data_IF_938898650936
#
_entry.id   IF_938898650936
#
_cell.length_a   1.000
_cell.length_b   1.000
_cell.length_c   1.000
_cell.angle_alpha   90.00
_cell.angle_beta   90.00
_cell.angle_gamma   90.00
#
_symmetry.space_group_name_H-M   'P 1'
#
loop_
_entity.id
_entity.type
_entity.pdbx_description
1 polymer ?
#
# COMPACT_ATOMS: atom_id res chain seq x y z
N UNK A 1 18.23 12.48 -1.12
CA UNK A 1 18.08 11.45 -2.39
C UNK A 1 18.08 12.44 -3.61
N UNK A 2 17.75 12.07 -5.08
CA UNK A 2 17.59 12.90 -5.69
C UNK A 2 16.34 13.26 -5.95
N UNK A 3 15.85 14.18 -6.03
CA UNK A 3 14.35 14.48 -6.07
C UNK A 3 13.47 13.53 -7.12
N UNK A 4 12.43 12.53 -7.20
CA UNK A 4 11.72 11.96 -8.22
C UNK A 4 11.31 12.97 -8.84
N UNK A 5 11.31 12.75 -10.41
CA UNK A 5 10.71 13.35 -11.03
C UNK A 5 8.97 13.10 -10.83
N UNK A 6 7.77 14.31 -10.72
CA UNK A 6 6.16 13.88 -10.71
C UNK A 6 6.17 12.72 -11.76
N UNK A 7 4.84 11.69 -11.10
CA UNK A 7 4.67 10.60 -11.96
C UNK A 7 4.02 11.02 -13.19
N UNK A 8 3.52 12.27 -12.93
CA UNK A 8 2.55 12.49 -14.22
C UNK A 8 3.44 12.97 -15.37
N UNK A 9 4.82 12.95 -15.41
CA UNK A 9 5.87 13.55 -16.34
C UNK A 9 6.76 12.36 -17.08
N UNK A 10 6.51 11.25 -16.25
CA UNK A 10 6.78 9.56 -16.76
C UNK A 10 5.89 9.31 -17.73
N UNK A 11 6.93 8.79 -18.95
CA UNK A 11 6.66 8.05 -19.71
C UNK A 11 6.59 6.64 -19.43
N UNK A 12 5.09 5.99 -18.68
CA UNK A 12 5.27 4.85 -18.23
C UNK A 12 5.24 3.22 -19.63
N UNK A 13 4.98 4.01 -20.43
CA UNK A 13 5.03 2.83 -21.98
C UNK A 13 6.38 2.67 -22.13
N UNK A 14 7.28 3.66 -22.52
CA UNK A 14 8.82 3.67 -22.42
C UNK A 14 9.17 2.68 -20.91
N UNK A 15 9.07 3.29 -20.06
CA UNK A 15 9.17 2.35 -18.88
C UNK A 15 8.88 1.23 -18.30
N UNK A 16 7.35 0.32 -18.90
CA UNK A 16 7.57 -0.84 -19.17
C UNK A 16 8.22 -1.37 -20.36
N UNK A 17 8.56 -0.72 -21.40
CA UNK A 17 9.35 -1.33 -21.97
C UNK A 17 11.20 -1.85 -21.96
N UNK A 18 11.08 -0.96 -20.94
CA UNK A 18 12.34 -1.19 -20.00
C UNK A 18 12.77 -2.46 -18.91
N UNK A 19 11.34 -2.63 -18.31
CA UNK A 19 11.21 -3.69 -17.45
C UNK A 19 10.96 -5.10 -18.19
N UNK A 20 10.53 -4.92 -19.79
CA UNK A 20 10.35 -6.82 -20.08
C UNK A 20 11.94 -6.50 -20.31
N UNK A 21 12.67 -5.63 -20.74
CA UNK A 21 13.92 -5.99 -21.08
C UNK A 21 14.90 -6.75 -19.64
N UNK A 22 14.17 -5.58 -18.35
CA UNK A 22 15.44 -5.87 -17.29
C UNK A 22 14.64 -7.53 -17.00
N UNK A 23 13.61 -7.93 -16.75
CA UNK A 23 12.99 -8.72 -16.30
C UNK A 23 13.27 -10.49 -17.50
N UNK A 24 13.90 -10.11 -18.44
CA UNK A 24 14.01 -11.40 -19.93
C UNK A 24 14.64 -12.59 -19.40
N UNK A 25 15.90 -11.69 -18.21
CA UNK A 25 16.39 -13.52 -17.90
C UNK A 25 15.34 -14.33 -16.96
N UNK A 26 13.97 -13.96 -16.57
CA UNK A 26 13.26 -14.10 -15.85
C UNK A 26 11.91 -14.46 -16.48
N UNK A 27 11.55 -15.88 -17.22
CA UNK A 27 10.73 -16.26 -18.13
C UNK A 27 9.58 -15.81 -17.47
N UNK A 28 9.29 -16.29 -16.24
CA UNK A 28 7.48 -16.14 -15.39
C UNK A 28 7.61 -14.65 -15.43
N UNK A 29 8.70 -14.03 -14.61
CA UNK A 29 8.51 -12.51 -14.22
C UNK A 29 8.38 -11.59 -16.39
N UNK A 30 8.92 -11.98 -16.75
CA UNK A 30 8.76 -11.10 -18.50
C UNK A 30 7.33 -11.43 -18.37
N UNK A 31 6.78 -12.91 -18.48
CA UNK A 31 5.65 -12.94 -18.86
C UNK A 31 4.48 -12.13 -18.52
N UNK A 32 4.69 -12.14 -16.99
CA UNK A 32 4.04 -11.48 -16.13
C UNK A 32 3.67 -10.00 -16.47
N UNK A 33 4.85 -9.26 -16.52
CA UNK A 33 5.24 -8.15 -17.24
C UNK A 33 3.87 -7.72 -18.20
N UNK A 34 4.71 -8.68 -19.57
CA UNK A 34 3.79 -8.53 -20.49
C UNK A 34 2.58 -8.72 -20.39
N UNK A 35 2.05 -10.17 -20.08
CA UNK A 35 0.60 -9.61 -19.44
C UNK A 35 -0.16 -8.77 -19.32
N UNK A 36 0.54 -8.12 -18.13
CA UNK A 36 -0.18 -7.00 -17.57
C UNK A 36 -0.35 -5.63 -18.41
N UNK A 37 0.84 -6.02 -19.72
CA UNK A 37 0.61 -4.58 -20.34
C UNK A 37 1.12 -3.58 -19.21
N UNK A 38 1.25 -2.05 -20.00
CA UNK A 38 1.65 -1.23 -19.46
C UNK A 38 1.14 -0.40 -18.04
N UNK A 39 1.59 -0.37 -16.97
CA UNK A 39 0.63 0.39 -16.01
C UNK A 39 1.73 1.64 -15.77
N UNK A 40 -0.05 2.26 -14.92
CA UNK A 40 0.69 3.98 -14.83
C UNK A 40 0.72 3.74 -13.36
N UNK A 41 1.54 4.69 -12.47
CA UNK A 41 1.70 5.16 -11.66
C UNK A 41 0.85 6.29 -11.20
N UNK A 42 -0.62 5.93 -10.82
CA UNK A 42 -1.20 6.91 -11.03
C UNK A 42 -1.18 8.37 -9.57
N UNK A 43 -1.68 9.33 -9.50
CA UNK A 43 -0.92 10.66 -8.52
C UNK A 43 -2.41 9.51 -7.54
N UNK A 44 -2.10 9.56 -6.06
CA UNK A 44 -2.44 9.36 -5.29
C UNK A 44 -4.20 10.28 -4.88
N UNK A 45 -5.34 8.90 -4.95
CA UNK A 45 -7.14 9.73 -5.02
C UNK A 45 -7.13 10.22 -3.66
N UNK A 46 -6.72 9.05 -2.28
CA UNK A 46 -6.85 9.69 -1.38
C UNK A 46 -6.39 11.14 -0.86
N UNK A 47 -7.10 12.07 -0.49
CA UNK A 47 -6.06 12.86 0.35
C UNK A 47 -5.94 13.65 2.08
N UNK A 48 -6.54 12.52 2.34
CA UNK A 48 -6.91 12.69 3.86
C UNK A 48 -6.16 11.24 3.95
N UNK A 49 -4.93 11.62 5.22
CA UNK A 49 -3.91 10.50 5.66
C UNK A 49 -4.53 9.55 7.03
N UNK A 50 -5.78 10.38 7.62
CA UNK A 50 -7.08 9.56 8.71
C UNK A 50 -7.44 8.48 7.66
N UNK A 51 -8.22 9.15 6.97
CA UNK A 51 -9.12 8.03 6.12
C UNK A 51 -8.11 7.25 5.31
N UNK A 52 -7.10 7.07 4.89
CA UNK A 52 -6.27 6.12 4.37
C UNK A 52 -5.09 5.38 5.03
N UNK A 53 -4.93 5.47 6.42
CA UNK A 53 -4.67 4.90 7.80
C UNK A 53 -5.67 4.00 8.17
N UNK A 54 -6.83 4.54 8.00
CA UNK A 54 -8.17 3.32 8.47
C UNK A 54 -8.30 2.28 7.17
N UNK A 55 -8.13 2.91 6.67
CA UNK A 55 -8.25 1.66 5.30
C UNK A 55 -7.53 0.76 4.75
N UNK A 56 -6.50 1.21 5.35
CA UNK A 56 -4.81 0.07 5.48
C UNK A 56 -5.31 -0.43 6.84
N UNK A 57 -5.88 -0.20 8.53
CA UNK A 57 -6.00 -1.25 9.49
C UNK A 57 -7.32 -2.08 9.13
N UNK A 58 -8.30 -1.71 8.46
CA UNK A 58 -9.48 -2.66 7.96
C UNK A 58 -8.95 -3.65 6.84
N UNK A 59 -8.31 -3.22 5.75
CA UNK A 59 -7.56 -4.28 5.17
C UNK A 59 -6.58 -5.21 5.66
N UNK A 60 -5.88 -4.99 6.87
CA UNK A 60 -4.74 -5.64 7.18
C UNK A 60 -5.31 -7.31 7.11
N UNK A 61 -4.50 -8.70 7.02
CA UNK A 61 -4.59 -9.99 6.41
C UNK A 61 -5.84 -9.85 5.93
N UNK A 62 -6.81 -9.30 5.19
CA UNK A 62 -8.05 -9.61 4.84
C UNK A 62 -7.76 -9.89 3.10
N UNK A 63 -8.39 -10.67 2.36
CA UNK A 63 -9.22 -10.06 0.97
C UNK A 63 -9.39 -9.17 0.84
N UNK A 64 -8.92 -8.71 -0.62
CA UNK A 64 -9.76 -7.44 -0.99
C UNK A 64 -11.39 -7.42 -0.72
N UNK A 65 -12.00 -8.32 -1.20
CA UNK A 65 -13.29 -8.46 -1.04
C UNK A 65 -14.34 -8.02 0.61
N UNK A 66 -13.26 -8.71 1.35
CA UNK A 66 -13.68 -8.86 2.54
C UNK A 66 -13.18 -7.32 3.11
N UNK A 67 -11.98 -6.84 3.15
CA UNK A 67 -11.99 -5.39 3.48
C UNK A 67 -13.06 -4.51 3.04
N UNK A 68 -13.24 -4.46 1.30
CA UNK A 68 -14.04 -3.66 0.82
C UNK A 68 -15.62 -3.56 1.56
N UNK A 69 -15.90 -4.80 2.03
CA UNK A 69 -17.34 -5.25 2.45
C UNK A 69 -17.60 -4.59 3.90
N UNK A 70 -16.50 -4.45 4.78
CA UNK A 70 -15.95 -3.91 5.96
C UNK A 70 -16.10 -2.62 6.11
N UNK A 71 -15.35 -2.22 4.91
CA UNK A 71 -15.50 -0.64 4.64
C UNK A 71 -16.47 0.00 4.19
N UNK A 72 -17.19 -0.09 3.42
CA UNK A 72 -18.61 0.01 2.95
C UNK A 72 -19.40 0.21 4.08
N UNK A 73 -19.53 -0.76 5.34
CA UNK A 73 -20.12 -1.13 6.03
C UNK A 73 -19.66 0.67 6.78
N UNK A 74 -18.54 0.40 7.36
CA UNK A 74 -18.71 1.75 8.07
C UNK A 74 -18.41 2.91 7.46
N UNK A 75 -18.44 3.04 6.10
CA UNK A 75 -18.95 4.29 5.54
C UNK A 75 -20.27 4.55 5.57
N UNK A 76 -21.15 3.79 5.49
CA UNK A 76 -22.35 3.67 5.97
C UNK A 76 -22.93 4.79 7.03
N UNK A 77 -22.36 3.91 8.23
CA UNK A 77 -22.20 4.72 9.50
C UNK A 77 -22.02 6.25 9.46
N UNK A 78 -21.35 6.61 8.78
CA UNK A 78 -20.70 7.98 8.61
C UNK A 78 -21.32 8.72 7.23
N UNK A 79 -22.68 7.88 6.68
CA UNK A 79 -23.52 8.98 6.20
C UNK A 79 -22.74 8.74 4.33
N UNK A 80 -22.21 7.52 4.24
CA UNK A 80 -21.26 7.90 2.86
C UNK A 80 -20.43 9.25 2.89
N UNK A 81 -20.29 9.23 4.45
CA UNK A 81 -18.94 10.81 4.29
C UNK A 81 -17.17 10.45 4.73
N UNK A 82 -16.56 10.69 4.60
CA UNK A 82 -15.22 10.18 5.42
C UNK A 82 -14.67 11.44 5.87
N UNK A 83 -14.96 12.59 5.64
CA UNK A 83 -14.72 13.21 6.85
C UNK A 83 -15.68 12.90 8.35
N UNK A 84 -16.53 12.12 8.75
CA UNK A 84 -17.05 11.77 9.39
C UNK A 84 -16.56 10.72 10.37
N UNK A 85 -15.63 9.97 9.38
CA UNK A 85 -14.90 8.84 10.33
C UNK A 85 -13.85 9.73 11.71
N UNK A 86 -13.19 10.86 11.62
CA UNK A 86 -12.60 10.93 12.75
C UNK A 86 -13.76 10.90 13.80
N UNK A 87 -14.95 11.32 13.68
CA UNK A 87 -16.18 11.40 14.79
C UNK A 87 -16.14 9.76 15.20
N UNK A 88 -16.20 9.08 14.12
CA UNK A 88 -16.41 7.60 13.97
C UNK A 88 -15.89 7.06 15.11
N UNK A 89 -14.42 7.25 15.04
CA UNK A 89 -13.33 6.62 15.42
C UNK A 89 -12.90 7.15 16.81
N UNK A 90 -14.13 8.13 17.49
CA UNK A 90 -13.92 8.37 19.11
C UNK A 90 -14.19 7.20 19.71
N UNK A 91 -13.22 7.26 21.31
CA UNK A 91 -13.29 6.62 22.30
C UNK A 91 -14.54 5.62 22.56
N UNK A 92 -15.87 6.08 22.26
CA UNK A 92 -17.06 5.16 22.49
C UNK A 92 -17.16 4.75 21.16
N UNK A 93 -16.67 4.58 20.22
CA UNK A 93 -17.42 3.86 19.55
C UNK A 93 -16.72 2.46 19.09
N UNK A 94 -16.05 1.57 19.98
CA UNK A 94 -15.42 0.11 19.70
C UNK A 94 -16.83 -0.70 19.43
N UNK A 95 -17.99 -0.69 20.04
CA UNK A 95 -18.83 -1.62 19.58
C UNK A 95 -19.40 -1.44 18.37
N UNK A 96 -19.73 -0.03 17.94
CA UNK A 96 -20.23 0.25 16.66
C UNK A 96 -19.29 -0.13 15.59
N UNK A 97 -17.58 -0.31 15.78
CA UNK A 97 -16.50 -0.14 14.70
C UNK A 97 -16.74 -1.78 14.46
N UNK A 98 -17.05 -2.80 15.52
CA UNK A 98 -17.06 -4.13 15.17
C UNK A 98 -18.36 -4.54 14.97
N UNK A 99 -19.40 -4.41 14.95
CA UNK A 99 -20.74 -4.16 14.77
C UNK A 99 -20.19 -4.65 12.78
N UNK A 100 -19.31 -3.57 12.51
CA UNK A 100 -19.39 -3.17 11.05
C UNK A 100 -18.11 -4.22 10.21
N UNK A 101 -17.77 -5.46 11.73
CA UNK A 101 -17.13 -6.36 11.16
C UNK A 101 -15.41 -6.51 11.41
N UNK A 102 -15.39 -5.14 12.30
CA UNK A 102 -13.61 -5.45 12.21
C UNK A 102 -13.29 -6.35 13.94
N UNK A 103 -12.34 -6.98 14.17
CA UNK A 103 -11.91 -7.36 14.96
C UNK A 103 -11.81 -6.64 16.02
N UNK A 104 -11.51 -7.03 17.59
CA UNK A 104 -11.66 -6.40 18.29
C UNK A 104 -10.09 -5.16 18.47
N UNK A 105 -8.56 -5.64 17.88
CA UNK A 105 -8.03 -5.54 18.08
C UNK A 105 -7.98 -4.24 16.72
N UNK A 106 -8.46 -4.47 15.57
CA UNK A 106 -8.54 -3.69 14.16
C UNK A 106 -9.34 -2.09 14.91
N UNK A 107 -10.56 -2.37 15.69
CA UNK A 107 -11.25 -1.81 16.34
C UNK A 107 -10.37 -0.46 17.30
N UNK A 108 -9.79 -1.11 17.93
CA UNK A 108 -8.78 -0.58 19.33
C UNK A 108 -7.74 0.26 18.26
N UNK A 109 -7.25 -0.15 17.08
CA UNK A 109 -6.05 0.29 16.30
C UNK A 109 -6.79 1.64 15.92
N UNK A 110 -8.00 2.06 15.04
CA UNK A 110 -8.80 2.91 15.10
C UNK A 110 -9.04 4.23 16.00
N UNK A 111 -9.38 3.57 16.96
CA UNK A 111 -9.64 4.64 18.79
C UNK A 111 -8.19 5.10 19.28
N UNK A 112 -6.70 4.45 18.69
CA UNK A 112 -5.70 4.62 19.25
C UNK A 112 -5.04 5.73 17.65
N UNK A 113 -5.19 5.01 17.06
CA UNK A 113 -5.12 6.23 15.54
C UNK A 113 -5.81 7.94 15.34
N UNK A 114 -7.06 7.13 16.04
CA UNK A 114 -7.74 8.68 16.22
C UNK A 114 -7.11 9.82 17.49
N UNK A 115 -7.38 8.82 18.63
CA UNK A 115 -6.48 9.67 19.29
C UNK A 115 -4.97 10.41 19.04
N UNK A 116 -3.81 9.76 18.34
CA UNK A 116 -2.63 10.37 17.73
C UNK A 116 -3.08 11.64 16.81
N UNK A 117 -3.97 11.03 16.20
CA UNK A 117 -3.94 12.77 15.29
C UNK A 117 -4.84 13.68 16.18
N UNK A 118 -5.63 13.58 17.04
CA UNK A 118 -6.09 14.48 18.11
C UNK A 118 -4.75 15.03 19.02
N UNK A 119 -3.91 14.11 19.46
CA UNK A 119 -3.19 14.94 20.38
C UNK A 119 -2.09 15.68 19.23
N UNK A 120 -1.83 15.27 17.93
CA UNK A 120 -0.81 15.65 17.03
C UNK A 120 0.50 15.57 17.32
N UNK A 121 0.00 13.46 17.58
CA UNK A 121 1.72 13.01 17.72
C UNK A 121 1.56 12.39 16.28
N UNK A 122 0.92 12.69 15.55
CA UNK A 122 0.77 12.65 13.82
C UNK A 122 0.24 13.79 12.94
N UNK A 123 0.97 14.11 11.95
CA UNK A 123 0.45 14.88 11.32
C UNK A 123 0.51 15.06 9.79
N UNK A 124 -0.46 15.02 9.05
CA UNK A 124 -0.55 14.74 7.75
C UNK A 124 0.63 16.13 6.60
N UNK A 125 0.59 17.03 6.96
CA UNK A 125 1.31 18.28 6.77
C UNK A 125 2.83 17.92 6.59
N UNK A 126 3.18 17.01 7.89
CA UNK A 126 4.54 16.91 8.31
C UNK A 126 4.88 15.68 7.60
N UNK A 127 4.04 14.68 7.74
CA UNK A 127 4.37 13.45 6.57
C UNK A 127 4.28 13.37 5.17
N UNK A 128 3.59 14.36 4.72
CA UNK A 128 4.19 14.29 3.43
C UNK A 128 5.39 15.35 2.89
N UNK A 129 6.49 16.08 4.18
CA UNK A 129 7.43 16.71 3.71
C UNK A 129 8.72 15.88 3.61
N UNK A 130 8.69 14.46 4.59
CA UNK A 130 9.43 14.12 5.09
C UNK A 130 10.06 13.18 4.14
N UNK A 131 11.20 12.57 4.00
CA UNK A 131 11.74 11.16 3.47
C UNK A 131 11.30 10.39 3.94
N UNK A 132 11.57 8.90 3.08
CA UNK A 132 11.26 7.67 3.08
C UNK A 132 11.48 6.83 3.98
N UNK A 133 12.38 6.81 4.96
CA UNK A 133 12.71 6.30 5.87
C UNK A 133 11.85 7.18 7.05
N UNK A 134 11.45 7.96 7.19
CA UNK A 134 11.04 9.33 8.27
C UNK A 134 9.85 8.83 8.57
N UNK A 135 9.41 8.78 7.12
CA UNK A 135 7.73 8.31 7.15
C UNK A 135 8.13 6.98 7.52
N UNK A 136 8.61 5.65 7.21
CA UNK A 136 8.49 4.50 8.03
C UNK A 136 8.48 4.60 9.68
N UNK A 137 9.49 5.20 10.04
CA UNK A 137 10.05 5.68 11.54
C UNK A 137 8.53 5.79 11.86
N UNK A 138 7.96 6.91 11.43
CA UNK A 138 7.31 8.01 11.87
C UNK A 138 5.64 7.07 12.47
N UNK A 139 5.09 6.63 11.30
CA UNK A 139 4.40 5.75 11.03
C UNK A 139 4.08 4.45 11.43
N UNK A 140 5.35 3.69 11.67
CA UNK A 140 5.52 2.59 12.37
C UNK A 140 5.57 2.44 13.92
N UNK A 141 5.26 4.00 14.58
CA UNK A 141 5.70 4.33 16.02
C UNK A 141 3.90 4.15 16.98
N UNK A 142 3.02 4.10 15.48
CA UNK A 142 1.34 4.22 15.99
C UNK A 142 1.28 2.91 16.38
N UNK A 143 0.65 2.45 17.07
CA UNK A 143 0.32 1.34 17.59
C UNK A 143 -0.71 0.74 16.68
N UNK A 144 -0.53 -1.20 16.23
CA UNK A 144 -1.37 -1.18 15.36
C UNK A 144 -1.10 -0.96 13.55
N UNK A 145 -0.15 0.01 13.89
CA UNK A 145 0.65 0.24 11.93
C UNK A 145 2.18 -0.34 12.08
N UNK A 146 2.88 -0.77 11.05
CA UNK A 146 4.38 -1.45 11.37
C UNK A 146 4.54 -0.87 10.50
N UNK A 147 5.80 -1.55 9.61
CA UNK A 147 6.91 -1.19 8.75
C UNK A 147 5.75 -1.38 7.01
N UNK A 148 5.31 -2.19 7.11
CA UNK A 148 4.24 -2.65 5.90
C UNK A 148 3.27 -2.03 5.78
N UNK A 149 2.61 -1.14 6.87
CA UNK A 149 1.54 -0.24 6.22
C UNK A 149 2.35 1.12 6.05
N UNK A 150 3.46 1.44 6.73
CA UNK A 150 4.24 2.82 6.25
C UNK A 150 4.76 2.45 4.92
N UNK A 151 4.97 1.96 4.50
CA UNK A 151 5.03 1.73 2.99
C UNK A 151 3.88 1.56 2.55
N UNK A 152 3.07 1.28 2.80
CA UNK A 152 1.73 1.37 1.97
C UNK A 152 1.48 2.93 1.97
N UNK A 153 1.79 3.69 3.02
CA UNK A 153 1.85 5.10 3.27
C UNK A 153 2.73 5.57 1.65
N UNK A 154 4.00 5.38 1.66
CA UNK A 154 4.72 5.45 0.94
C UNK A 154 4.03 5.50 -0.84
N UNK A 155 3.46 4.20 -1.17
CA UNK A 155 3.20 3.88 -2.16
C UNK A 155 2.05 4.47 -2.63
N UNK A 156 0.62 4.48 -1.80
CA UNK A 156 -0.65 4.73 -2.03
C UNK A 156 -0.87 6.02 -1.80
N UNK A 157 -0.39 6.99 -0.43
CA UNK A 157 -0.87 8.19 -0.47
C UNK A 157 0.71 9.13 -0.64
N UNK A 158 1.76 9.11 -0.28
CA UNK A 158 2.70 9.35 -1.22
C UNK A 158 2.79 9.70 -2.57
N UNK A 159 2.42 8.54 -3.30
CA UNK A 159 2.79 8.15 -4.51
C UNK A 159 4.32 8.09 -4.93
N UNK A 160 5.33 7.49 -3.77
CA UNK A 160 6.71 7.27 -4.44
C UNK A 160 6.89 6.25 -5.24
N UNK A 161 8.15 6.40 -6.13
CA UNK A 161 7.89 5.47 -7.15
C UNK A 161 8.60 4.44 -6.89
N UNK A 162 9.60 4.17 -6.07
CA UNK A 162 10.52 3.55 -5.90
C UNK A 162 10.79 2.76 -4.24
N UNK A 163 9.50 2.11 -3.98
CA UNK A 163 9.17 1.42 -2.82
C UNK A 163 8.67 0.20 -3.00
N UNK A 164 9.74 -0.58 -2.58
CA UNK A 164 9.32 -2.49 -2.02
C UNK A 164 9.12 -2.68 -0.63
N UNK A 165 7.77 -3.43 -0.16
CA UNK A 165 8.03 -4.06 0.76
C UNK A 165 8.23 -5.28 1.06
N UNK A 166 9.31 -5.19 1.89
CA UNK A 166 9.96 -6.64 2.13
C UNK A 166 8.75 -7.21 3.71
N UNK A 167 7.76 -6.54 3.95
CA UNK A 167 6.99 -7.05 4.63
C UNK A 167 5.78 -6.96 4.23
N UNK A 168 5.61 -7.04 2.53
CA UNK A 168 3.82 -7.88 1.95
C UNK A 168 4.51 -8.86 1.67
N UNK A 169 3.20 -9.66 2.22
CA UNK A 169 3.27 -11.40 1.99
C UNK A 169 3.11 -11.71 0.54
N UNK A 170 2.05 -11.05 -0.45
CA UNK A 170 1.84 -10.84 -1.57
C UNK A 170 2.86 -10.78 -2.39
N UNK A 171 3.65 -9.87 -2.09
CA UNK A 171 5.17 -9.02 -3.02
C UNK A 171 6.35 -10.20 -2.68
N UNK A 172 6.62 -10.90 -1.52
CA UNK A 172 7.33 -11.83 -1.25
C UNK A 172 6.66 -13.08 -1.85
N UNK A 173 5.67 -13.82 -2.06
CA UNK A 173 5.28 -15.06 -2.44
C UNK A 173 5.39 -14.93 -4.07
N UNK A 174 4.79 -13.54 -4.72
CA UNK A 174 4.73 -13.41 -6.13
C UNK A 174 5.90 -13.33 -7.03
N UNK A 175 7.08 -12.68 -6.09
CA UNK A 175 8.57 -12.30 -6.86
C UNK A 175 8.85 -13.93 -6.75
N UNK A 176 8.99 -14.71 -5.36
CA UNK A 176 9.14 -15.64 -5.45
C UNK A 176 8.33 -16.69 -6.44
N UNK A 177 7.59 -16.84 -7.18
CA UNK A 177 6.58 -17.31 -7.84
C UNK A 177 7.30 -17.13 -9.53
N UNK A 178 7.32 -15.53 -9.70
CA UNK A 178 8.17 -15.10 -10.80
C UNK A 178 9.43 -15.71 -11.12
N UNK A 179 10.08 -15.86 -10.21
CA UNK A 179 12.19 -15.85 -9.96
C UNK A 179 11.87 -17.55 -10.05
N UNK A 180 10.89 -18.80 -9.64
CA UNK A 180 11.10 -20.06 -10.05
C UNK A 180 11.76 -20.48 -8.74
N UNK A 181 11.44 -19.81 -7.75
CA UNK A 181 12.02 -20.01 -6.33
C UNK A 181 13.89 -19.97 -6.45
N UNK A 182 14.01 -18.86 -6.76
CA UNK A 182 15.64 -18.57 -6.73
C UNK A 182 15.74 -17.52 -5.40
N UNK A 183 17.06 -18.12 -5.28
CA UNK A 183 17.62 -17.30 -3.70
C UNK A 183 17.69 -15.93 -3.80
N UNK A 184 18.14 -14.99 -4.57
CA UNK A 184 18.44 -13.91 -5.24
C UNK A 184 16.84 -12.95 -5.11
N UNK A 185 15.94 -12.92 -4.88
CA UNK A 185 14.77 -12.06 -4.89
C UNK A 185 15.37 -10.75 -4.88
N UNK A 186 16.19 -10.23 -3.85
CA UNK A 186 16.65 -8.85 -3.53
C UNK A 186 17.56 -8.73 -4.42
N UNK A 187 18.49 -9.00 -5.55
CA UNK A 187 19.28 -8.78 -6.62
C UNK A 187 18.54 -8.17 -7.41
N UNK A 188 17.00 -9.23 -7.88
CA UNK A 188 16.38 -8.61 -8.67
C UNK A 188 15.25 -7.51 -8.83
N UNK A 189 14.54 -7.55 -7.87
CA UNK A 189 13.69 -6.03 -7.25
C UNK A 189 15.02 -4.89 -7.16
N UNK A 190 16.28 -4.77 -7.50
CA UNK A 190 16.52 -3.76 -7.49
C UNK A 190 17.28 -3.25 -8.87
N UNK A 191 16.98 -4.44 -9.69
CA UNK A 191 17.27 -4.44 -11.30
C UNK A 191 16.22 -3.04 -11.80
N UNK A 192 14.70 -2.99 -11.04
CA UNK A 192 13.97 -2.30 -10.78
C UNK A 192 13.71 -0.61 -10.55
N UNK A 193 15.03 -0.30 -9.74
CA UNK A 193 15.22 0.98 -9.49
C UNK A 193 15.02 2.00 -10.70
N UNK A 194 14.64 3.39 -10.77
CA UNK A 194 14.37 3.62 -9.74
C UNK A 194 12.56 3.51 -9.32
N UNK A 195 11.66 2.54 -9.90
CA UNK A 195 10.59 2.33 -9.87
C UNK A 195 9.80 0.89 -9.43
N UNK A 196 10.62 0.49 -8.34
CA UNK A 196 10.05 -0.96 -7.79
C UNK A 196 8.73 -0.35 -6.94
N UNK A 197 7.69 0.09 -7.03
CA UNK A 197 7.04 0.12 -6.81
C UNK A 197 5.81 0.63 -7.92
N UNK A 198 6.33 -0.11 -8.95
CA UNK A 198 5.97 -0.38 -10.41
C UNK A 198 6.06 -2.05 -10.40
N UNK A 199 7.01 -2.37 -10.69
CA UNK A 199 6.86 -3.56 -10.08
C UNK A 199 6.29 -4.51 -8.71
N UNK A 200 6.06 -3.81 -7.65
CA UNK A 200 5.17 -4.76 -6.83
C UNK A 200 3.81 -4.18 -7.18
N UNK A 201 3.12 -3.04 -9.06
CA UNK A 201 1.89 -3.30 -9.07
C UNK A 201 2.08 -4.74 -9.96
N UNK A 202 2.62 -4.19 -11.02
CA UNK A 202 2.85 -5.42 -11.56
C UNK A 202 2.80 -7.35 -10.98
N UNK A 203 3.32 -7.09 -9.94
CA UNK A 203 3.46 -8.98 -9.06
C UNK A 203 2.20 -8.67 -8.42
N UNK A 204 1.31 -7.57 -7.59
CA UNK A 204 -0.23 -7.90 -7.10
C UNK A 204 -0.92 -7.92 -8.36
N UNK A 205 -0.69 -7.69 -9.55
CA UNK A 205 -1.97 -7.67 -10.44
C UNK A 205 -1.78 -9.29 -11.06
N UNK A 206 -0.60 -9.60 -11.27
CA UNK A 206 -0.10 -10.71 -11.91
C UNK A 206 -1.00 -11.70 -10.82
N UNK A 207 -0.73 -11.59 -9.39
CA UNK A 207 -1.22 -12.75 -8.18
C UNK A 207 -2.68 -12.52 -8.56
N UNK A 208 -3.28 -11.39 -8.39
CA UNK A 208 -5.28 -11.40 -8.92
C UNK A 208 -5.76 -11.70 -10.03
N UNK A 209 -4.87 -11.84 -11.00
CA UNK A 209 -5.70 -12.12 -12.38
C UNK A 209 -5.19 -13.41 -12.35
N UNK A 210 -4.52 -14.04 -11.56
CA UNK A 210 -4.18 -16.09 -11.79
C UNK A 210 -3.14 -15.97 -12.82
N UNK A 211 -2.33 -15.16 -13.25
CA UNK A 211 -0.94 -15.12 -13.99
C UNK A 211 -0.28 -15.81 -13.30
N UNK A 212 0.41 -15.66 -11.88
CA UNK A 212 1.56 -15.74 -11.47
C UNK A 212 0.71 -17.38 -10.03
N UNK A 213 0.49 -18.42 -10.33
CA UNK A 213 0.42 -19.34 -9.33
C UNK A 213 1.48 -20.20 -9.30
N UNK A 214 1.06 -21.03 -8.42
CA UNK A 214 1.60 -22.59 -8.08
C UNK A 214 2.32 -23.26 -9.29
#
# INVERSE_FOLDING_TARGET
MKAQQPLEKINWSKVHNQFIEQAKPFKKLSSAIIANGPIVLDSPKEKDLFVFLCRIIVGQQLSTHVAQTIWSRILEQCNNKTDRLMNLCSASSAVQLRNCGLSARKAEALLRLHKSFKEGEIDQSRIQQLQDEEVVDEISRIWGLGPWSAEMVLIGFLGRADVWSENDGALKRGINLALGGVKSSHKVVELFKPYRTLLSRHIWKALDDGILTD
#
